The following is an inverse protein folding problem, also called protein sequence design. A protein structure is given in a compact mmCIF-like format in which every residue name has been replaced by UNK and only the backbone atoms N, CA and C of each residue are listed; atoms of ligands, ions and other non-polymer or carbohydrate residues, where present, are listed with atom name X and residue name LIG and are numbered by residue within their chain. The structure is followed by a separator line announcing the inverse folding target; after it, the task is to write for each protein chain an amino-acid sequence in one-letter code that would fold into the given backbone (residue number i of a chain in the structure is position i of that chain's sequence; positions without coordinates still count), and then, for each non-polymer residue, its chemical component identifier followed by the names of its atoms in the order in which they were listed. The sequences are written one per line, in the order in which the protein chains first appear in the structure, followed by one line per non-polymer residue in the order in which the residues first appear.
data_IF_094018875354
#
_entry.id   IF_094018875354
#
_cell.length_a   1.000
_cell.length_b   1.000
_cell.length_c   1.000
_cell.angle_alpha   90.00
_cell.angle_beta   90.00
_cell.angle_gamma   90.00
#
_symmetry.space_group_name_H-M   'P 1'
#
loop_
_entity.id
_entity.type
_entity.pdbx_description
1 polymer ?
#
# COMPACT_ATOMS: atom_id res chain seq x y z
N UNK A 1 5.86 19.70 5.22
CA UNK A 1 6.87 19.13 4.67
C UNK A 1 6.62 17.88 5.11
N UNK A 2 6.71 16.62 4.57
CA UNK A 2 6.28 15.49 4.50
C UNK A 2 7.67 14.71 3.91
N UNK A 3 8.18 14.22 4.56
CA UNK A 3 10.12 13.70 3.93
C UNK A 3 9.72 12.13 4.04
N UNK A 4 9.37 11.47 2.73
CA UNK A 4 9.53 10.14 2.77
C UNK A 4 11.31 9.59 2.09
N UNK A 5 11.78 9.52 3.04
CA UNK A 5 13.19 9.07 2.29
C UNK A 5 13.28 7.66 1.55
N UNK A 6 12.71 7.91 0.38
CA UNK A 6 12.34 6.80 -0.24
C UNK A 6 13.95 6.69 -1.07
N UNK A 7 14.90 6.00 -0.39
CA UNK A 7 16.51 5.91 -1.44
C UNK A 7 16.18 4.39 -1.57
N UNK A 8 15.36 3.78 -2.73
CA UNK A 8 15.59 2.30 -3.12
C UNK A 8 16.70 2.55 -4.43
N UNK A 9 18.10 1.74 -3.93
CA UNK A 9 19.35 1.76 -4.72
C UNK A 9 19.33 0.20 -5.39
N UNK A 10 18.56 0.44 -6.61
CA UNK A 10 18.56 -0.56 -7.25
C UNK A 10 19.79 -0.80 -8.26
N UNK A 11 20.82 -2.12 -8.34
CA UNK A 11 21.54 -2.48 -8.76
C UNK A 11 21.45 -3.64 -9.65
N UNK A 12 21.42 -3.46 -11.16
CA UNK A 12 21.04 -4.44 -12.27
C UNK A 12 22.63 -4.89 -12.00
N UNK A 13 22.91 -6.37 -12.14
CA UNK A 13 23.88 -7.16 -12.03
C UNK A 13 23.50 -8.29 -13.41
N UNK A 14 24.74 -7.73 -14.37
CA UNK A 14 24.02 -8.97 -15.57
C UNK A 14 25.18 -9.75 -15.54
N UNK A 15 25.02 -11.28 -15.04
CA UNK A 15 26.22 -12.19 -15.01
C UNK A 15 25.09 -13.30 -16.25
N UNK A 16 26.40 -13.17 -16.95
CA UNK A 16 26.36 -14.74 -18.20
C UNK A 16 24.60 -14.97 -18.77
N UNK A 17 24.47 -13.94 -19.49
CA UNK A 17 22.67 -14.20 -19.99
C UNK A 17 21.27 -14.28 -18.97
N UNK A 18 21.75 -14.22 -18.06
CA UNK A 18 20.74 -14.51 -16.74
C UNK A 18 20.65 -13.20 -16.30
N UNK A 19 19.41 -12.34 -16.17
CA UNK A 19 19.46 -10.97 -16.29
C UNK A 19 18.74 -11.83 -14.09
N UNK A 20 19.83 -10.84 -13.50
CA UNK A 20 19.26 -11.18 -12.10
C UNK A 20 19.42 -9.48 -11.82
N UNK A 21 18.30 -9.11 -11.17
CA UNK A 21 18.37 -7.99 -10.52
C UNK A 21 17.86 -8.07 -8.78
N UNK A 22 18.55 -7.02 -8.15
CA UNK A 22 18.58 -6.66 -6.58
C UNK A 22 18.53 -5.71 -6.34
N UNK A 23 17.34 -5.42 -5.28
CA UNK A 23 17.12 -4.31 -4.55
C UNK A 23 16.94 -4.31 -3.26
N UNK A 24 17.41 -3.06 -3.21
CA UNK A 24 17.52 -2.95 -1.48
C UNK A 24 16.44 -2.02 -1.26
N UNK A 25 15.94 -2.05 -0.03
CA UNK A 25 14.33 -1.67 0.01
C UNK A 25 14.47 -1.60 1.87
N UNK A 26 13.52 -0.89 2.33
CA UNK A 26 13.40 -0.89 4.33
C UNK A 26 13.79 -2.29 4.55
N UNK A 27 14.37 -1.97 5.44
CA UNK A 27 14.97 -3.40 6.44
C UNK A 27 14.73 -4.39 5.32
N UNK A 28 15.18 -4.58 4.60
CA UNK A 28 14.77 -5.62 3.39
C UNK A 28 15.26 -5.76 1.84
N UNK A 29 15.93 -6.38 1.45
CA UNK A 29 16.50 -7.17 0.35
C UNK A 29 15.55 -7.72 -1.05
N UNK A 30 15.53 -7.67 -1.98
CA UNK A 30 14.50 -8.71 -3.35
C UNK A 30 15.90 -9.11 -4.10
N UNK A 31 15.39 -9.96 -4.59
CA UNK A 31 16.42 -11.15 -5.44
C UNK A 31 15.48 -11.74 -6.75
N UNK A 32 15.86 -11.07 -7.89
CA UNK A 32 14.68 -11.73 -8.86
C UNK A 32 16.07 -12.23 -9.72
N UNK A 33 15.58 -13.70 -10.14
CA UNK A 33 16.35 -14.53 -11.26
C UNK A 33 15.31 -14.85 -12.32
N UNK A 34 15.60 -14.04 -13.68
CA UNK A 34 14.91 -14.22 -14.72
C UNK A 34 15.07 -15.42 -15.19
N UNK A 35 13.93 -16.49 -16.09
CA UNK A 35 14.37 -17.44 -16.70
C UNK A 35 13.57 -17.40 -18.17
N UNK A 36 13.81 -18.58 -18.78
CA UNK A 36 13.28 -18.13 -20.52
C UNK A 36 11.72 -18.58 -19.84
N UNK A 37 10.91 -17.51 -20.97
CA UNK A 37 9.49 -16.74 -20.68
C UNK A 37 8.81 -16.12 -19.54
N UNK A 38 7.77 -15.95 -19.25
CA UNK A 38 7.33 -15.53 -18.06
C UNK A 38 7.55 -16.41 -16.46
N UNK A 39 8.77 -17.10 -16.58
CA UNK A 39 9.14 -17.73 -15.57
C UNK A 39 10.14 -17.04 -14.59
N UNK A 40 9.83 -16.55 -13.72
CA UNK A 40 10.51 -15.90 -11.93
C UNK A 40 11.10 -16.85 -10.97
N UNK A 41 12.42 -17.06 -10.46
CA UNK A 41 12.37 -16.99 -8.98
C UNK A 41 12.57 -15.93 -8.47
N UNK A 42 12.31 -15.80 -7.14
CA UNK A 42 12.13 -14.55 -6.30
C UNK A 42 12.36 -14.89 -5.23
N UNK A 43 13.35 -13.92 -4.52
CA UNK A 43 13.89 -14.17 -3.14
C UNK A 43 13.77 -12.87 -2.54
N UNK A 44 12.64 -12.85 -1.08
CA UNK A 44 12.68 -11.23 -0.84
C UNK A 44 13.22 -11.62 1.00
N UNK A 45 13.86 -11.02 1.54
CA UNK A 45 14.26 -10.85 2.87
C UNK A 45 13.86 -9.74 3.60
N UNK A 46 13.37 -9.41 4.81
CA UNK A 46 13.35 -8.69 5.31
C UNK A 46 13.33 -8.88 7.15
N UNK A 47 14.32 -7.73 7.42
CA UNK A 47 13.79 -7.84 9.11
C UNK A 47 12.71 -7.34 9.59
N UNK A 48 12.37 -7.84 10.54
CA UNK A 48 11.13 -7.62 11.43
C UNK A 48 11.50 -7.46 13.01
N UNK A 49 11.40 -6.19 13.86
CA UNK A 49 11.26 -6.18 15.27
C UNK A 49 10.51 -6.72 16.10
N UNK A 50 10.22 -8.20 15.86
CA UNK A 50 9.31 -8.90 16.86
C UNK A 50 9.69 -10.20 17.00
N UNK A 51 9.50 -11.05 18.34
CA UNK A 51 9.74 -12.69 18.38
C UNK A 51 9.04 -13.33 17.13
N UNK A 52 9.89 -14.69 16.65
CA UNK A 52 9.68 -15.27 15.77
C UNK A 52 8.37 -15.63 15.91
N UNK A 53 7.37 -16.15 16.85
CA UNK A 53 6.27 -16.24 17.61
C UNK A 53 5.42 -15.72 16.91
N UNK A 54 5.40 -14.05 16.88
CA UNK A 54 4.63 -13.37 16.49
C UNK A 54 4.58 -13.04 15.27
N UNK A 55 5.72 -13.01 14.02
CA UNK A 55 5.37 -13.09 13.19
C UNK A 55 5.24 -14.40 13.15
N UNK A 56 5.40 -15.59 13.53
CA UNK A 56 4.19 -16.71 12.57
C UNK A 56 2.92 -16.50 12.60
N UNK A 57 2.26 -16.06 14.15
CA UNK A 57 1.42 -15.80 14.27
C UNK A 57 0.20 -14.79 13.47
N UNK A 58 0.72 -13.63 12.86
CA UNK A 58 0.52 -12.60 12.10
C UNK A 58 0.10 -13.70 10.24
N UNK A 59 1.33 -14.79 10.20
CA UNK A 59 1.27 -15.41 9.08
C UNK A 59 0.63 -16.46 8.55
N UNK A 60 0.69 -16.97 9.48
CA UNK A 60 -0.65 -18.44 9.74
C UNK A 60 -2.10 -17.79 10.06
N UNK A 61 -2.34 -16.58 10.62
CA UNK A 61 -4.01 -15.81 10.08
C UNK A 61 -4.04 -15.62 9.03
N UNK A 62 -4.45 -16.51 8.05
CA UNK A 62 -4.64 -16.56 6.56
C UNK A 62 -5.86 -15.74 6.29
N UNK A 63 -6.82 -15.72 7.20
CA UNK A 63 -8.14 -14.97 6.64
C UNK A 63 -7.57 -13.39 7.22
N UNK A 64 -6.89 -13.08 8.35
CA UNK A 64 -6.70 -11.88 8.31
C UNK A 64 -5.63 -10.85 7.21
N UNK A 65 -4.98 -12.25 6.57
CA UNK A 65 -4.13 -11.66 5.71
C UNK A 65 -4.27 -10.54 4.99
N UNK A 66 -5.62 -10.19 3.93
CA UNK A 66 -6.18 -9.32 3.50
C UNK A 66 -6.14 -7.72 3.98
N UNK A 67 -6.16 -8.16 5.24
CA UNK A 67 -6.53 -6.36 6.28
C UNK A 67 -4.61 -6.35 6.18
N UNK A 68 -3.65 -7.26 6.45
CA UNK A 68 -2.46 -7.08 6.64
C UNK A 68 -1.77 -6.07 5.01
N UNK A 69 -2.02 -7.16 4.19
CA UNK A 69 -1.10 -7.12 2.79
C UNK A 69 -1.95 -6.38 1.36
N UNK A 70 -1.35 -5.33 1.07
CA UNK A 70 -2.42 -4.27 0.11
C UNK A 70 -3.46 -4.79 -0.89
N UNK A 71 -2.44 -5.87 -1.71
CA UNK A 71 -2.66 -6.70 -2.86
C UNK A 71 -3.23 -7.59 -2.58
N UNK A 72 -3.49 -8.11 -1.26
CA UNK A 72 -4.32 -9.40 -0.93
C UNK A 72 -5.67 -9.13 -0.88
N UNK A 73 -6.59 -9.45 -1.68
CA UNK A 73 -8.28 -9.00 -1.86
C UNK A 73 -8.91 -10.20 -0.96
N UNK A 74 -8.27 -11.70 -1.16
CA UNK A 74 -9.61 -12.83 -0.40
C UNK A 74 -8.03 -13.61 0.10
N UNK A 75 -8.15 -14.07 1.34
CA UNK A 75 -7.40 -15.44 2.03
C UNK A 75 -8.54 -16.31 2.65
N UNK A 76 -9.13 -17.79 2.11
CA UNK A 76 -9.49 -18.00 3.20
C UNK A 76 -9.53 -19.80 3.50
N UNK A 77 -9.42 -20.04 4.15
CA UNK A 77 -8.98 -21.67 4.43
C UNK A 77 -10.23 -22.63 3.94
N UNK A 78 -9.89 -23.24 3.17
CA UNK A 78 -10.62 -24.58 2.52
C UNK A 78 -10.93 -25.46 3.34
N UNK A 79 -9.81 -26.31 3.73
CA UNK A 79 -9.66 -27.59 4.69
C UNK A 79 -8.51 -27.45 5.26
N UNK A 80 -8.41 -27.91 6.85
CA UNK A 80 -7.00 -27.17 7.50
C UNK A 80 -6.82 -28.91 8.18
N UNK A 81 -5.78 -29.55 7.55
CA UNK A 81 -6.10 -30.85 9.05
C UNK A 81 -4.24 -30.77 9.43
N UNK A 82 -4.17 -30.21 10.89
CA UNK A 82 -2.84 -30.45 11.40
C UNK A 82 -2.31 -29.30 10.74
N UNK A 83 -1.18 -29.63 10.09
CA UNK A 83 0.17 -28.54 9.90
C UNK A 83 -0.24 -29.00 8.43
N UNK A 84 -1.33 -29.49 7.89
CA UNK A 84 -1.90 -29.27 6.33
C UNK A 84 -2.74 -28.32 6.10
N UNK A 85 -2.62 -27.33 5.28
CA UNK A 85 -4.01 -26.26 5.33
C UNK A 85 -3.77 -26.39 3.82
N UNK A 86 -5.34 -25.91 2.76
CA UNK A 86 -5.76 -25.58 2.00
C UNK A 86 -6.51 -24.24 1.85
N UNK A 87 -5.59 -23.13 1.01
CA UNK A 87 -6.46 -21.79 1.02
C UNK A 87 -6.77 -21.50 -0.26
N UNK A 88 -7.47 -20.76 -0.12
CA UNK A 88 -7.76 -19.92 -1.25
C UNK A 88 -7.29 -18.40 -1.26
N UNK A 89 -6.28 -17.91 -2.54
CA UNK A 89 -6.07 -16.71 -2.04
C UNK A 89 -6.91 -15.66 -3.67
N UNK A 90 -7.07 -14.82 -3.34
CA UNK A 90 -7.43 -13.59 -4.57
C UNK A 90 -6.71 -12.27 -4.77
N UNK A 91 -5.59 -12.01 -5.71
CA UNK A 91 -4.94 -10.82 -5.58
C UNK A 91 -5.24 -10.40 -6.76
N UNK A 92 -5.34 -8.64 -5.70
CA UNK A 92 -6.31 -7.41 -6.61
C UNK A 92 -4.88 -6.34 -7.13
N UNK A 93 -4.44 -5.95 -8.19
CA UNK A 93 -3.96 -5.13 -8.08
C UNK A 93 -4.39 -3.90 -9.68
N UNK A 94 -5.14 -2.65 -9.26
CA UNK A 94 -5.35 -1.95 -9.72
C UNK A 94 -4.01 -1.01 -10.82
N UNK A 95 -3.97 -1.13 -11.64
CA UNK A 95 -2.99 -0.27 -13.09
C UNK A 95 -3.53 0.68 -13.34
N UNK A 96 -3.29 1.28 -14.25
CA UNK A 96 -3.54 2.48 -14.92
C UNK A 96 -4.76 2.48 -15.73
N UNK A 97 -4.59 1.41 -16.88
CA UNK A 97 -5.52 0.92 -17.30
C UNK A 97 -5.84 -0.14 -17.48
N UNK A 98 -5.75 -1.01 -16.42
CA UNK A 98 -6.71 -2.21 -16.03
C UNK A 98 -6.28 -2.60 -14.40
N UNK A 99 -7.23 -3.95 -14.18
CA UNK A 99 -6.95 -4.13 -13.53
C UNK A 99 -6.49 -5.82 -12.90
N UNK A 100 -5.31 -5.93 -12.61
CA UNK A 100 -4.80 -7.36 -12.42
C UNK A 100 -5.83 -8.35 -11.57
N UNK A 101 -6.03 -9.41 -11.93
CA UNK A 101 -7.15 -10.35 -10.64
C UNK A 101 -6.08 -11.72 -11.12
N UNK A 102 -5.28 -12.40 -9.82
CA UNK A 102 -4.83 -13.66 -9.58
C UNK A 102 -5.42 -14.53 -8.72
N UNK A 103 -6.34 -15.52 -8.87
CA UNK A 103 -6.35 -16.46 -8.44
C UNK A 103 -6.03 -17.90 -7.82
N UNK A 104 -5.47 -18.16 -6.68
CA UNK A 104 -4.85 -19.34 -6.45
C UNK A 104 -5.37 -19.85 -5.44
N UNK A 105 -5.47 -21.48 -5.30
CA UNK A 105 -5.85 -22.30 -4.72
C UNK A 105 -4.18 -23.16 -4.19
N UNK A 106 -4.09 -23.05 -3.02
CA UNK A 106 -2.73 -23.42 -3.06
C UNK A 106 -2.64 -24.72 -1.14
N UNK A 107 -1.98 -25.72 -1.73
CA UNK A 107 -1.50 -26.48 -0.14
C UNK A 107 -0.61 -26.21 0.69
N UNK A 108 -0.73 -25.92 1.46
CA UNK A 108 0.42 -25.86 2.69
C UNK A 108 0.82 -26.47 3.48
N UNK A 109 2.17 -26.18 4.07
CA UNK A 109 2.98 -27.34 4.53
C UNK A 109 3.55 -26.50 6.05
N UNK A 110 3.02 -26.84 7.02
CA UNK A 110 3.55 -25.89 8.36
C UNK A 110 4.70 -26.71 9.49
N UNK A 111 5.75 -26.05 9.30
CA UNK A 111 6.69 -26.22 10.04
C UNK A 111 6.57 -25.23 11.18
N UNK A 112 6.44 -25.49 12.53
CA UNK A 112 5.87 -24.45 13.53
C UNK A 112 7.37 -23.57 13.48
N UNK A 113 6.63 -22.27 13.68
CA UNK A 113 8.28 -21.02 13.98
C UNK A 113 9.14 -21.56 12.99
N UNK A 114 9.35 -22.24 12.26
CA UNK A 114 10.31 -22.45 10.57
C UNK A 114 10.02 -22.30 9.71
N UNK A 115 9.06 -22.87 9.07
CA UNK A 115 8.74 -22.86 7.42
C UNK A 115 7.04 -23.03 7.00
N UNK A 116 6.58 -22.39 6.31
CA UNK A 116 5.78 -22.51 5.75
C UNK A 116 5.59 -22.59 4.03
N UNK A 117 5.68 -23.93 3.87
CA UNK A 117 5.80 -24.28 2.10
C UNK A 117 4.20 -24.59 1.69
N UNK A 118 4.30 -23.73 0.44
CA UNK A 118 3.60 -23.55 -0.64
C UNK A 118 2.70 -24.00 -2.02
N UNK A 119 2.05 -24.91 -2.84
CA UNK A 119 2.56 -25.08 -3.81
C UNK A 119 0.98 -25.07 -4.34
N UNK A 120 0.58 -24.92 -5.25
CA UNK A 120 -0.56 -24.44 -6.32
C UNK A 120 -0.85 -26.06 -6.45
N UNK A 121 -2.77 -26.25 -6.25
CA UNK A 121 -3.38 -27.19 -6.84
C UNK A 121 -4.46 -26.31 -7.66
N UNK A 122 -4.57 -25.22 -7.68
CA UNK A 122 -5.45 -24.85 -8.99
C UNK A 122 -5.35 -23.09 -9.40
N UNK A 123 -5.49 -22.78 -10.13
CA UNK A 123 -5.23 -21.19 -10.04
C UNK A 123 -4.68 -20.87 -11.49
N UNK A 124 -4.65 -19.28 -11.61
CA UNK A 124 -4.27 -18.61 -13.17
C UNK A 124 -3.10 -19.15 -13.04
N UNK A 125 -2.18 -19.19 -12.60
CA UNK A 125 -0.46 -19.47 -13.12
C UNK A 125 -0.19 -20.89 -13.37
N UNK A 126 0.45 -20.72 -14.03
CA UNK A 126 1.03 -22.88 -14.64
C UNK A 126 1.85 -23.56 -13.26
N UNK A 127 2.66 -22.70 -12.66
CA UNK A 127 3.00 -22.89 -11.59
C UNK A 127 3.45 -22.06 -10.26
N UNK A 128 2.86 -22.18 -9.28
CA UNK A 128 3.23 -21.27 -8.10
C UNK A 128 3.79 -22.12 -6.71
N UNK A 129 4.86 -21.86 -6.48
CA UNK A 129 4.83 -22.74 -5.53
C UNK A 129 6.17 -21.98 -4.70
N UNK A 130 6.29 -21.87 -3.37
CA UNK A 130 7.12 -21.15 -2.54
C UNK A 130 7.35 -21.50 -1.33
N UNK A 131 7.95 -20.96 -0.41
CA UNK A 131 8.09 -21.25 1.03
C UNK A 131 8.07 -19.70 1.31
N UNK A 132 7.70 -19.35 3.10
CA UNK A 132 8.28 -18.52 3.73
C UNK A 132 9.27 -18.94 5.02
N UNK A 133 10.07 -18.68 5.26
CA UNK A 133 10.73 -18.75 6.39
C UNK A 133 11.27 -17.83 7.54
N UNK A 134 11.69 -18.10 8.71
CA UNK A 134 11.24 -17.66 9.82
C UNK A 134 12.90 -18.14 10.17
N UNK A 135 13.54 -16.70 10.54
CA UNK A 135 15.34 -17.32 11.45
C UNK A 135 15.29 -16.27 12.17
N UNK A 136 15.25 -16.89 13.34
CA UNK A 136 16.02 -15.67 14.81
C UNK A 136 17.36 -15.05 14.52
N UNK A 137 16.88 -13.59 14.09
CA UNK A 137 18.31 -12.74 14.75
C UNK A 137 18.92 -12.06 16.26
N UNK A 138 17.65 -12.71 17.03
CA UNK A 138 18.04 -12.11 18.01
C UNK A 138 16.10 -11.95 19.33
N UNK A 139 16.61 -12.22 19.96
CA UNK A 139 14.93 -12.32 21.05
C UNK A 139 14.13 -11.71 20.45
N UNK A 140 14.18 -10.62 20.44
CA UNK A 140 13.16 -9.40 19.56
C UNK A 140 13.14 -9.25 18.11
N UNK A 141 13.73 -10.31 17.49
CA UNK A 141 14.25 -9.92 16.03
C UNK A 141 14.02 -11.33 14.95
N UNK A 142 13.23 -11.17 14.01
CA UNK A 142 13.23 -11.78 13.19
C UNK A 142 13.93 -11.95 12.06
N UNK A 143 14.17 -12.93 11.01
CA UNK A 143 14.30 -12.41 9.48
C UNK A 143 13.04 -12.96 8.80
N UNK A 144 12.48 -12.51 8.36
CA UNK A 144 11.53 -13.24 7.24
C UNK A 144 11.83 -13.22 5.96
N UNK A 145 11.86 -14.06 5.23
CA UNK A 145 12.40 -14.64 4.16
C UNK A 145 11.59 -15.42 3.19
N UNK A 146 11.02 -14.71 2.02
CA UNK A 146 9.90 -15.28 1.10
C UNK A 146 10.73 -15.98 -0.01
N UNK A 147 10.45 -16.93 -0.82
CA UNK A 147 11.00 -17.59 -1.64
C UNK A 147 9.71 -18.04 -2.34
N UNK A 148 10.19 -17.76 -3.60
CA UNK A 148 9.06 -18.03 -4.99
C UNK A 148 9.35 -18.41 -6.39
N UNK A 149 8.66 -19.49 -6.82
CA UNK A 149 8.93 -19.38 -8.42
C UNK A 149 7.39 -19.55 -8.76
N UNK A 150 7.79 -18.89 -9.78
CA UNK A 150 6.22 -18.32 -10.50
C UNK A 150 6.44 -18.36 -11.83
N UNK A 151 5.30 -19.50 -12.76
CA UNK A 151 5.51 -19.65 -14.06
C UNK A 151 4.16 -19.32 -14.63
N UNK A 152 3.74 -18.87 -15.78
CA UNK A 152 2.59 -17.55 -16.24
C UNK A 152 2.49 -18.95 -17.11
N UNK A 153 0.81 -19.11 -17.87
CA UNK A 153 0.77 -19.60 -18.63
C UNK A 153 1.19 -19.31 -20.32
N UNK A 154 1.90 -19.81 -21.29
CA UNK A 154 2.36 -19.23 -22.31
C UNK A 154 1.67 -17.62 -22.99
N UNK A 155 -0.40 -17.95 -23.25
CA UNK A 155 -1.11 -17.39 -23.62
C UNK A 155 -1.36 -16.10 -22.69
N UNK A 156 -0.66 -15.92 -21.41
CA UNK A 156 -1.27 -14.94 -20.59
C UNK A 156 -0.65 -13.66 -21.32
N UNK A 157 -1.13 -12.69 -21.87
CA UNK A 157 -1.09 -11.49 -22.07
C UNK A 157 -0.70 -10.64 -20.95
N UNK A 158 0.42 -11.18 -20.27
CA UNK A 158 1.25 -10.08 -19.44
C UNK A 158 2.04 -9.48 -20.14
N UNK A 159 2.72 -8.45 -20.17
CA UNK A 159 3.55 -7.71 -20.60
C UNK A 159 4.96 -7.79 -19.49
N UNK A 160 6.33 -8.21 -19.85
CA UNK A 160 7.17 -8.67 -19.04
C UNK A 160 7.36 -6.83 -18.08
N UNK A 161 7.24 -5.58 -18.55
CA UNK A 161 6.77 -4.70 -17.88
C UNK A 161 5.89 -4.51 -16.02
N UNK A 162 4.44 -5.26 -16.53
CA UNK A 162 3.83 -5.05 -15.75
C UNK A 162 4.39 -6.64 -14.83
N UNK A 163 4.67 -7.31 -15.25
CA UNK A 163 5.34 -8.72 -14.33
C UNK A 163 6.08 -8.10 -13.29
N UNK A 164 7.12 -7.09 -13.96
CA UNK A 164 8.14 -6.47 -13.16
C UNK A 164 7.88 -5.21 -11.71
N UNK A 165 6.44 -4.47 -12.56
CA UNK A 165 6.14 -3.97 -11.60
C UNK A 165 5.34 -4.72 -10.20
N UNK A 166 5.08 -5.89 -10.78
CA UNK A 166 4.14 -6.89 -9.42
C UNK A 166 5.60 -6.87 -8.64
N UNK A 167 6.48 -7.58 -9.15
CA UNK A 167 7.66 -7.95 -8.63
C UNK A 167 8.31 -7.05 -7.73
N UNK A 168 8.63 -6.01 -8.22
CA UNK A 168 9.31 -5.26 -7.49
C UNK A 168 8.68 -3.91 -7.02
N UNK A 169 7.58 -3.67 -7.28
CA UNK A 169 6.76 -2.52 -5.96
C UNK A 169 5.88 -3.61 -5.24
N UNK A 170 5.00 -4.31 -5.64
CA UNK A 170 4.11 -4.80 -4.31
C UNK A 170 4.67 -6.11 -3.69
N UNK A 171 6.05 -6.69 -3.95
CA UNK A 171 6.38 -7.70 -3.16
C UNK A 171 6.98 -6.91 -1.87
N UNK A 172 7.78 -5.86 -2.33
CA UNK A 172 8.83 -4.89 -1.43
C UNK A 172 6.94 -4.17 -0.13
N UNK A 173 6.00 -3.75 -0.81
CA UNK A 173 5.22 -3.18 -0.10
C UNK A 173 4.07 -4.02 0.80
N UNK A 174 4.55 -5.26 0.44
CA UNK A 174 3.74 -6.75 1.30
C UNK A 174 4.45 -7.15 2.09
N UNK A 175 5.64 -7.02 2.09
CA UNK A 175 6.59 -7.35 3.33
C UNK A 175 6.73 -6.47 3.93
N UNK A 176 6.98 -4.99 3.57
CA UNK A 176 6.79 -3.73 4.90
C UNK A 176 5.34 -3.76 5.77
N UNK A 177 4.39 -4.18 5.01
CA UNK A 177 2.83 -4.18 5.83
C UNK A 177 2.70 -5.27 6.77
N UNK A 178 3.45 -6.29 6.04
CA UNK A 178 3.29 -7.27 7.29
C UNK A 178 4.30 -7.39 8.95
N UNK A 179 5.79 -6.95 8.18
CA UNK A 179 6.74 -6.10 9.12
C UNK A 179 5.48 -4.83 10.00
N UNK A 180 5.55 -4.18 9.31
CA UNK A 180 4.94 -2.77 9.98
C UNK A 180 3.78 -2.75 11.29
N UNK A 181 2.99 -3.39 10.70
CA UNK A 181 1.36 -4.71 11.46
C UNK A 181 2.20 -5.62 12.97
N UNK A 182 3.44 -6.46 12.37
CA UNK A 182 3.54 -6.93 13.66
C UNK A 182 4.50 -6.28 14.51
N UNK A 183 4.85 -5.28 14.40
CA UNK A 183 5.70 -4.67 14.84
C UNK A 183 4.86 -3.35 15.60
N UNK A 184 3.87 -3.16 15.00
CA UNK A 184 3.09 -1.97 15.69
C UNK A 184 2.04 -3.00 17.03
N UNK A 185 1.40 -3.97 16.52
CA UNK A 185 0.94 -4.87 17.37
C UNK A 185 2.19 -5.49 18.77
N UNK A 186 3.55 -5.64 18.54
CA UNK A 186 4.26 -5.35 19.77
C UNK A 186 4.37 -4.23 20.60
N UNK A 187 4.34 -3.00 19.72
CA UNK A 187 4.23 -1.95 20.64
C UNK A 187 3.40 -1.23 21.59
N UNK A 188 2.01 -2.13 21.00
CA UNK A 188 0.62 -2.03 21.48
C UNK A 188 0.66 -2.57 23.06
N UNK A 189 1.40 -4.36 22.86
CA UNK A 189 1.63 -5.17 23.48
C UNK A 189 2.50 -4.50 24.84
N UNK A 190 3.51 -3.84 24.18
CA UNK A 190 4.98 -3.47 25.52
C UNK A 190 4.03 -2.14 26.19
N UNK A 191 3.53 -1.38 25.49
CA UNK A 191 2.53 0.15 26.19
C UNK A 191 1.45 -0.66 27.16
N UNK A 192 0.63 -1.32 26.95
CA UNK A 192 -0.95 -2.37 27.62
C UNK A 192 -0.13 -2.41 28.95
N UNK A 193 1.21 -3.53 28.83
CA UNK A 193 2.22 -3.76 30.25
C UNK A 193 2.12 -2.27 31.27
N UNK A 194 2.41 -1.17 30.68
CA UNK A 194 3.04 -0.12 31.54
C UNK A 194 1.68 0.78 32.07
N UNK A 195 0.43 0.42 31.89
CA UNK A 195 -0.59 1.24 32.59
C UNK A 195 -1.67 0.05 33.14
N UNK A 196 -0.97 0.04 34.48
CA UNK A 196 -1.58 -0.91 36.12
C UNK A 196 -0.78 -0.18 36.98
N UNK A 197 -1.05 0.83 38.07
CA UNK A 197 -0.73 1.18 39.63
C UNK A 197 0.09 2.10 39.71
N UNK A 198 -0.81 3.52 39.34
CA UNK A 198 -0.20 4.24 40.90
C UNK A 198 -1.26 5.03 41.14
N UNK A 199 -1.97 5.13 41.98
CA UNK A 199 -3.67 5.93 42.39
C UNK A 199 -2.79 7.71 42.84
N UNK A 200 -3.86 8.56 42.18
CA UNK A 200 -4.02 9.49 42.04
C UNK A 200 -4.63 9.72 43.84
N UNK A 201 -4.22 10.86 44.58
CA UNK A 201 -4.47 11.82 45.09
C UNK A 201 -4.36 13.10 44.79
N UNK A 202 -5.41 13.92 44.53
CA UNK A 202 -5.21 15.35 44.66
C UNK A 202 -4.76 16.51 45.75
N UNK A 203 -4.21 17.47 45.06
CA UNK A 203 -4.14 18.73 46.54
C UNK A 203 -3.25 19.34 45.91
N UNK A 204 -3.70 20.23 45.61
CA UNK A 204 -2.08 22.20 45.98
C UNK A 204 -2.62 22.37 44.38
N UNK A 205 -3.64 23.84 44.87
CA UNK A 205 -3.65 24.59 44.25
C UNK A 205 -3.12 25.95 44.95
N UNK A 206 -2.41 27.09 44.68
CA UNK A 206 -2.70 27.99 44.01
C UNK A 206 -1.23 28.88 43.58
N UNK A 207 -2.04 30.00 42.43
CA UNK A 207 -1.93 31.23 42.34
C UNK A 207 -1.15 31.92 41.23
N UNK A 208 -1.31 32.81 40.52
CA UNK A 208 -1.43 33.74 39.52
C UNK A 208 -0.45 34.75 40.36
N UNK A 209 0.70 35.72 39.45
CA UNK A 209 1.39 36.31 39.35
C UNK A 209 1.26 37.40 38.03
N UNK A 210 0.92 38.45 37.42
CA UNK A 210 0.92 38.91 36.54
C UNK A 210 1.94 40.46 36.34
N UNK A 211 1.97 40.99 35.72
CA UNK A 211 2.84 42.69 35.33
C UNK A 211 4.36 42.25 35.12
N UNK A 212 5.42 42.97 34.54
CA UNK A 212 4.46 43.58 33.19
C UNK A 212 6.02 44.55 32.88
N UNK A 213 6.18 44.66 31.68
CA UNK A 213 7.12 46.20 30.78
C UNK A 213 8.18 45.71 29.77
N UNK A 214 7.59 45.99 28.57
CA UNK A 214 8.61 46.96 27.45
C UNK A 214 9.82 46.48 27.22
N UNK A 215 9.66 46.65 25.91
CA UNK A 215 10.31 47.04 24.66
C UNK A 215 11.68 47.68 24.62
N UNK A 216 12.82 46.83 23.74
CA UNK A 216 13.59 47.81 22.94
C UNK A 216 13.85 47.04 21.60
N UNK A 217 14.25 47.80 20.86
CA UNK A 217 14.23 47.84 19.26
C UNK A 217 15.77 46.91 18.79
N UNK A 218 15.40 47.11 17.60
CA UNK A 218 16.81 45.97 16.51
C UNK A 218 16.87 45.00 16.11
N UNK A 219 16.89 44.20 15.16
CA UNK A 219 17.65 45.09 13.76
C UNK A 219 17.04 44.46 12.81
N UNK A 220 16.77 44.58 11.67
CA UNK A 220 16.87 44.02 10.07
C UNK A 220 17.78 43.77 9.33
N UNK A 221 17.40 42.55 9.30
CA UNK A 221 18.45 41.65 8.12
C UNK A 221 17.62 40.70 7.40
N UNK A 222 17.16 41.59 6.72
CA UNK A 222 16.96 41.13 5.14
C UNK A 222 17.75 40.00 4.59
N UNK A 223 17.58 38.98 4.43
CA UNK A 223 18.56 37.99 3.75
C UNK A 223 17.57 37.73 2.21
N UNK A 224 17.89 38.10 1.05
CA UNK A 224 18.11 38.40 -0.21
C UNK A 224 18.24 36.93 -0.37
N UNK A 225 17.04 36.57 -1.13
CA UNK A 225 17.12 34.74 -1.62
C UNK A 225 17.14 35.51 -2.76
N UNK A 226 18.24 35.49 -3.77
CA UNK A 226 17.88 35.78 -5.07
C UNK A 226 16.75 35.24 -6.16
N UNK A 227 16.02 36.42 -6.75
CA UNK A 227 15.14 36.02 -7.30
C UNK A 227 15.66 35.41 -8.99
N UNK A 228 15.93 34.50 -8.73
CA UNK A 228 16.06 33.72 -9.98
C UNK A 228 14.99 34.12 -11.33
N UNK A 229 15.67 35.23 -12.60
CA UNK A 229 15.19 35.69 -13.41
C UNK A 229 14.21 34.59 -14.40
N UNK A 230 12.86 35.00 -13.78
CA UNK A 230 11.94 33.86 -14.79
C UNK A 230 11.99 34.76 -16.03
N UNK A 231 11.85 33.41 -17.36
CA UNK A 231 11.77 33.86 -18.63
C UNK A 231 10.71 34.27 -18.96
N UNK A 232 9.93 35.83 -18.64
CA UNK A 232 8.86 36.18 -19.28
C UNK A 232 8.65 36.24 -20.65
N UNK A 233 7.99 35.50 -21.41
CA UNK A 233 8.16 35.89 -23.31
C UNK A 233 6.89 36.35 -23.09
N UNK A 234 7.08 37.41 -23.71
CA UNK A 234 6.19 38.49 -23.82
C UNK A 234 5.32 38.40 -24.95
N UNK A 235 3.82 38.60 -24.49
CA UNK A 235 2.91 37.62 -25.20
C UNK A 235 1.86 36.54 -25.39
N UNK A 236 2.58 35.84 -24.60
CA UNK A 236 2.53 34.15 -24.46
C UNK A 236 0.85 34.32 -24.03
N UNK A 237 0.28 35.17 -23.24
CA UNK A 237 -0.76 34.91 -22.74
C UNK A 237 -1.74 35.66 -22.85
N UNK A 238 -1.52 36.46 -24.52
CA UNK A 238 -2.47 37.33 -24.77
C UNK A 238 -2.91 36.47 -26.41
N UNK A 239 -1.08 36.50 -27.19
CA UNK A 239 -1.34 35.41 -28.30
C UNK A 239 -1.07 33.66 -28.49
N UNK A 240 -2.00 32.97 -29.47
CA UNK A 240 -2.25 31.83 -29.10
C UNK A 240 -0.92 31.47 -30.05
N UNK A 241 -0.50 32.02 -31.13
CA UNK A 241 0.61 31.41 -31.96
C UNK A 241 1.80 31.66 -31.14
N UNK A 242 2.39 32.45 -30.38
CA UNK A 242 3.70 32.40 -29.32
C UNK A 242 3.07 30.98 -28.46
N UNK A 243 1.92 31.13 -27.97
CA UNK A 243 1.60 29.79 -26.85
C UNK A 243 1.93 28.42 -27.28
N UNK A 244 1.59 28.48 -28.78
CA UNK A 244 1.79 27.14 -29.44
C UNK A 244 3.02 26.77 -29.85
N UNK A 245 3.81 27.81 -30.46
CA UNK A 245 5.35 27.61 -30.21
C UNK A 245 6.16 27.72 -29.57
N UNK A 246 5.60 27.85 -27.72
CA UNK A 246 6.34 28.13 -26.84
C UNK A 246 5.97 26.16 -26.02
N UNK A 247 5.12 26.12 -26.12
CA UNK A 247 4.61 25.07 -25.92
C UNK A 247 4.59 23.52 -26.48
N UNK A 248 5.21 23.79 -27.92
CA UNK A 248 5.74 22.98 -29.43
C UNK A 248 7.18 22.71 -28.88
N UNK A 249 7.88 23.56 -28.12
CA UNK A 249 9.36 23.68 -27.96
C UNK A 249 9.55 22.96 -26.94
N UNK A 250 8.95 23.08 -25.71
CA UNK A 250 8.45 22.55 -24.25
C UNK A 250 8.30 21.08 -24.46
N UNK A 251 7.46 20.74 -25.42
CA UNK A 251 6.81 19.15 -25.74
C UNK A 251 8.45 18.38 -26.35
N UNK A 252 8.73 19.12 -27.44
CA UNK A 252 10.19 18.80 -27.87
C UNK A 252 11.02 18.16 -27.30
N UNK A 253 11.31 19.63 -26.25
CA UNK A 253 12.52 19.14 -25.41
C UNK A 253 12.36 18.40 -24.18
N UNK A 254 10.91 18.26 -23.55
CA UNK A 254 10.84 17.94 -22.11
C UNK A 254 9.53 16.86 -22.21
N UNK A 255 8.68 16.81 -23.19
CA UNK A 255 7.42 16.32 -23.42
C UNK A 255 7.78 14.65 -24.29
N UNK A 256 6.60 14.23 -24.34
CA UNK A 256 6.07 13.36 -25.58
C UNK A 256 5.26 13.50 -26.56
N UNK A 257 6.00 13.41 -28.19
CA UNK A 257 5.50 13.96 -28.88
C UNK A 257 3.72 13.51 -29.27
N UNK A 258 3.18 14.20 -29.40
CA UNK A 258 1.54 14.55 -29.72
C UNK A 258 0.91 14.31 -28.13
N UNK A 259 1.51 14.30 -27.20
CA UNK A 259 0.67 14.58 -26.11
C UNK A 259 0.97 16.10 -25.32
N UNK A 260 -0.66 16.13 -24.76
CA UNK A 260 -0.06 17.62 -23.80
C UNK A 260 0.45 17.51 -22.17
N UNK A 261 1.29 18.37 -22.38
CA UNK A 261 2.14 18.21 -21.05
C UNK A 261 0.78 18.16 -19.59
N UNK A 262 1.24 17.60 -18.76
CA UNK A 262 0.58 17.76 -17.23
C UNK A 262 0.78 19.04 -16.55
N UNK A 263 -0.13 19.30 -16.15
CA UNK A 263 0.27 20.69 -14.91
C UNK A 263 0.98 20.26 -14.04
N UNK A 264 1.15 19.54 -13.21
CA UNK A 264 2.34 19.19 -12.71
C UNK A 264 3.96 19.11 -13.26
N UNK A 265 4.07 18.37 -14.54
CA UNK A 265 4.93 18.79 -15.73
C UNK A 265 5.74 19.94 -15.85
N UNK A 266 4.92 20.90 -16.25
CA UNK A 266 5.07 22.30 -16.54
C UNK A 266 5.20 22.93 -15.10
N UNK A 267 4.98 22.54 -13.90
CA UNK A 267 5.16 23.33 -12.58
C UNK A 267 6.57 22.30 -12.54
N UNK A 268 6.94 21.26 -12.79
CA UNK A 268 8.63 20.85 -12.09
C UNK A 268 9.75 21.07 -13.09
N UNK A 269 9.51 21.83 -13.94
CA UNK A 269 10.14 22.32 -15.41
C UNK A 269 10.19 23.85 -15.03
N UNK A 270 9.43 24.79 -14.38
CA UNK A 270 9.37 25.96 -13.92
C UNK A 270 8.48 26.63 -15.07
N UNK A 271 8.23 25.98 -16.25
CA UNK A 271 7.38 27.02 -16.68
C UNK A 271 5.87 27.06 -16.32
N UNK A 272 5.71 27.76 -15.21
CA UNK A 272 3.80 28.43 -15.04
C UNK A 272 3.66 28.81 -15.80
N UNK A 273 4.55 29.82 -16.16
CA UNK A 273 3.98 30.81 -17.20
C UNK A 273 3.21 30.35 -18.38
N UNK A 274 4.05 28.77 -19.39
CA UNK A 274 2.82 28.17 -20.20
C UNK A 274 1.69 27.63 -19.25
N UNK A 275 1.59 27.40 -18.42
CA UNK A 275 0.37 26.83 -17.09
C UNK A 275 -0.70 28.38 -17.41
N UNK A 276 -0.25 28.96 -16.54
CA UNK A 276 -1.02 30.21 -16.92
C UNK A 276 -1.84 30.43 -18.21
N UNK A 277 -0.76 30.61 -18.92
CA UNK A 277 -1.10 30.86 -20.42
C UNK A 277 -1.91 29.86 -20.95
N UNK A 278 -1.86 29.02 -20.73
CA UNK A 278 -2.98 27.81 -21.24
C UNK A 278 -4.58 27.96 -20.36
N UNK A 279 -4.62 27.96 -19.22
CA UNK A 279 -5.38 28.43 -18.44
C UNK A 279 -6.03 29.55 -18.82
N UNK A 280 -5.77 30.67 -18.65
CA UNK A 280 -6.53 31.83 -19.49
C UNK A 280 -7.00 31.67 -20.90
N UNK A 281 -6.16 30.87 -21.69
CA UNK A 281 -6.73 30.66 -23.13
C UNK A 281 -7.78 29.54 -23.56
N UNK A 282 -8.79 29.42 -22.39
CA UNK A 282 -8.98 27.96 -21.91
C UNK A 282 -9.25 26.77 -21.95
N UNK A 283 -7.91 26.70 -21.33
CA UNK A 283 -7.64 25.60 -20.32
C UNK A 283 -7.04 24.64 -21.82
N UNK A 284 -6.55 23.54 -20.97
CA UNK A 284 -5.94 22.39 -21.25
C UNK A 284 -6.16 21.61 -22.37
N UNK A 285 -7.59 21.43 -22.47
CA UNK A 285 -8.62 20.77 -23.87
C UNK A 285 -8.26 21.43 -24.80
N UNK A 286 -8.54 22.60 -24.52
CA UNK A 286 -9.24 23.55 -25.80
C UNK A 286 -7.33 23.71 -26.32
N UNK A 287 -6.56 23.75 -25.71
CA UNK A 287 -4.98 24.60 -26.05
C UNK A 287 -4.92 22.50 -27.06
N UNK A 288 -5.29 21.77 -26.52
CA UNK A 288 -5.15 20.09 -26.99
C UNK A 288 -5.31 20.05 -28.30
N UNK A 289 -6.86 20.53 -28.45
CA UNK A 289 -7.56 20.29 -29.41
C UNK A 289 -6.99 21.42 -30.94
N UNK A 290 -6.37 22.38 -30.31
CA UNK A 290 -6.03 22.95 -31.62
C UNK A 290 -4.57 22.87 -31.80
N UNK A 291 -3.99 22.34 -30.65
CA UNK A 291 -2.33 21.38 -31.67
C UNK A 291 -2.45 19.95 -31.98
N UNK A 292 -3.95 19.53 -32.03
CA UNK A 292 -4.63 18.16 -31.84
C UNK A 292 -3.30 16.88 -31.17
N UNK A 293 -3.19 18.00 -30.29
CA UNK A 293 -2.54 16.82 -28.95
C UNK A 293 -3.46 16.32 -27.83
N UNK A 294 -3.13 14.95 -27.88
CA UNK A 294 -4.14 13.62 -27.18
C UNK A 294 -3.75 14.14 -25.80
N UNK A 295 -4.69 14.66 -24.93
CA UNK A 295 -4.58 14.75 -23.49
C UNK A 295 -4.26 13.23 -22.36
N UNK A 296 -3.52 12.77 -22.09
CA UNK A 296 -2.68 11.78 -20.73
C UNK A 296 -3.61 11.49 -19.98
N UNK A 297 -5.25 11.62 -20.23
CA UNK A 297 -5.98 11.22 -19.22
C UNK A 297 -7.06 10.86 -19.82
N UNK A 298 -7.70 10.06 -19.26
CA UNK A 298 -9.33 9.43 -19.38
C UNK A 298 -10.06 10.55 -19.61
N UNK A 299 -11.22 10.59 -20.65
CA UNK A 299 -12.11 11.62 -20.97
C UNK A 299 -12.63 11.68 -19.44
N UNK A 300 -12.14 13.04 -18.61
CA UNK A 300 -13.25 13.43 -17.48
C UNK A 300 -14.62 13.90 -18.24
N UNK A 301 -15.22 12.68 -17.26
CA UNK A 301 -16.86 12.79 -17.16
C UNK A 301 -17.39 14.61 -17.82
N UNK A 302 -18.33 14.97 -18.24
CA UNK A 302 -18.67 16.04 -18.33
C UNK A 302 -19.27 16.52 -16.78
N UNK A 303 -19.21 18.08 -16.84
CA UNK A 303 -19.61 18.89 -15.52
C UNK A 303 -21.26 18.34 -14.78
N UNK A 304 -21.28 17.97 -14.14
CA UNK A 304 -22.88 17.57 -13.43
C UNK A 304 -23.01 16.02 -13.45
N UNK A 305 -22.06 15.42 -14.41
CA UNK A 305 -22.57 13.75 -14.84
C UNK A 305 -22.83 13.13 -13.69
N UNK A 306 -22.07 13.40 -12.22
CA UNK A 306 -22.95 12.80 -10.57
C UNK A 306 -23.45 13.53 -10.44
N UNK A 307 -24.27 14.01 -11.07
CA UNK A 307 -25.58 14.77 -10.46
C UNK A 307 -26.73 14.37 -10.92
N UNK A 308 -26.78 13.53 -12.05
CA UNK A 308 -27.49 12.62 -12.40
C UNK A 308 -27.29 11.41 -11.84
N UNK A 309 -28.87 10.43 -11.27
CA UNK A 309 -28.85 9.47 -10.44
C UNK A 309 -28.58 8.35 -11.31
N UNK A 310 -29.21 8.14 -12.31
CA UNK A 310 -29.32 7.60 -13.90
C UNK A 310 -27.93 7.03 -14.17
N UNK A 311 -27.06 8.13 -14.18
CA UNK A 311 -25.50 8.01 -14.66
C UNK A 311 -24.72 7.45 -13.46
N UNK A 312 -24.76 7.47 -11.77
CA UNK A 312 -24.65 7.18 -10.98
C UNK A 312 -25.29 5.22 -10.86
N UNK A 313 -25.94 5.47 -11.14
CA UNK A 313 -26.60 4.05 -11.09
C UNK A 313 -26.52 3.01 -12.44
N UNK A 314 -25.77 3.96 -13.28
CA UNK A 314 -25.50 2.66 -14.51
C UNK A 314 -23.77 2.69 -14.41
N UNK A 315 -22.86 3.78 -13.68
CA UNK A 315 -21.67 3.37 -13.19
C UNK A 315 -21.31 2.42 -12.04
N UNK A 316 -22.46 2.15 -11.01
CA UNK A 316 -22.59 1.34 -10.40
C UNK A 316 -22.98 -0.12 -10.65
N UNK A 317 -24.04 -0.39 -11.72
CA UNK A 317 -24.07 -1.49 -12.23
C UNK A 317 -22.86 -1.96 -13.03
N UNK A 318 -22.08 -1.27 -14.05
CA UNK A 318 -21.15 -1.49 -14.35
C UNK A 318 -19.68 -1.62 -13.88
N UNK A 319 -20.09 -1.44 -12.78
CA UNK A 319 -19.12 -2.07 -11.46
C UNK A 319 -19.20 -3.12 -11.09
N UNK A 320 -20.35 -3.30 -10.49
CA UNK A 320 -20.84 -4.86 -10.28
C UNK A 320 -20.94 -6.06 -11.16
N UNK A 321 -20.92 -5.25 -12.46
CA UNK A 321 -20.86 -6.62 -13.41
C UNK A 321 -19.54 -6.76 -14.02
N UNK A 322 -18.49 -5.96 -13.67
CA UNK A 322 -17.08 -5.18 -14.04
C UNK A 322 -15.93 -6.38 -13.09
N UNK A 323 -16.95 -6.71 -11.55
CA UNK A 323 -16.47 -7.44 -10.65
C UNK A 323 -16.83 -8.51 -10.12
N UNK A 324 -17.99 -8.81 -10.94
CA UNK A 324 -18.60 -10.04 -10.82
C UNK A 324 -19.77 -10.41 -9.73
N UNK A 325 -20.34 -9.11 -8.97
CA UNK A 325 -21.06 -9.31 -8.17
C UNK A 325 -22.54 -9.17 -8.23
N UNK A 326 -23.35 -9.87 -7.38
CA UNK A 326 -24.55 -9.95 -7.82
C UNK A 326 -25.15 -8.61 -7.35
N UNK A 327 -26.16 -8.59 -8.68
CA UNK A 327 -26.54 -7.45 -9.12
C UNK A 327 -27.74 -5.99 -8.06
N UNK A 328 -28.28 -7.39 -7.03
CA UNK A 328 -29.34 -7.32 -6.21
C UNK A 328 -28.26 -6.36 -5.08
N UNK A 329 -27.06 -6.23 -4.92
CA UNK A 329 -26.25 -6.27 -4.01
C UNK A 329 -25.23 -4.99 -4.21
N UNK A 330 -25.69 -3.89 -3.14
CA UNK A 330 -24.69 -2.70 -3.04
C UNK A 330 -23.28 -2.36 -2.69
N UNK A 331 -22.42 -2.28 -3.74
CA UNK A 331 -21.29 -2.55 -3.51
C UNK A 331 -20.46 -1.63 -2.42
N UNK A 332 -19.93 -1.94 -1.14
CA UNK A 332 -19.18 -0.93 0.16
C UNK A 332 -18.63 0.06 -0.62
N UNK A 333 -18.69 1.23 0.03
CA UNK A 333 -17.18 2.22 0.18
C UNK A 333 -15.92 1.85 -0.13
N UNK A 334 -15.59 0.98 0.82
CA UNK A 334 -14.27 0.14 0.50
C UNK A 334 -13.73 -0.51 -0.80
N UNK A 335 -15.17 -0.89 -1.55
CA UNK A 335 -14.75 -2.08 -2.68
C UNK A 335 -14.80 -0.85 -3.95
N UNK A 336 -15.10 0.08 -3.63
CA UNK A 336 -15.10 1.48 -4.34
C UNK A 336 -13.58 1.71 -4.18
N UNK A 337 -13.04 2.16 -3.35
CA UNK A 337 -12.05 2.48 -2.93
C UNK A 337 -10.64 1.54 -3.36
N UNK A 338 -10.94 0.19 -3.20
CA UNK A 338 -9.77 -0.63 -3.54
C UNK A 338 -9.77 -0.50 -4.73
N UNK A 339 -11.23 -0.93 -5.37
CA UNK A 339 -11.20 -0.35 -7.04
C UNK A 339 -10.40 0.61 -7.97
N UNK A 340 -10.06 1.70 -6.97
CA UNK A 340 -9.52 2.64 -7.75
C UNK A 340 -10.62 3.66 -7.95
N UNK A 341 -11.88 3.65 -7.76
CA UNK A 341 -12.96 4.28 -8.04
C UNK A 341 -13.44 5.10 -7.26
N UNK A 342 -12.61 6.17 -6.73
CA UNK A 342 -12.99 7.50 -5.97
C UNK A 342 -13.84 8.38 -6.32
N UNK A 343 -14.20 8.17 -7.82
CA UNK A 343 -15.02 9.11 -8.31
C UNK A 343 -16.50 8.71 -8.15
N UNK A 344 -17.00 7.26 -8.08
CA UNK A 344 -18.18 7.06 -7.57
C UNK A 344 -18.32 7.25 -5.96
N UNK A 345 -17.68 6.85 -5.69
CA UNK A 345 -17.33 6.52 -3.77
C UNK A 345 -18.12 8.51 -3.50
N UNK A 346 -17.40 9.53 -4.19
CA UNK A 346 -17.53 10.43 -4.26
C UNK A 346 -18.72 11.03 -4.13
N UNK A 347 -19.35 10.49 -5.56
CA UNK A 347 -20.66 10.48 -6.23
C UNK A 347 -21.79 10.24 -5.17
N UNK A 348 -21.50 8.90 -4.42
CA UNK A 348 -22.38 8.18 -3.16
C UNK A 348 -22.67 9.62 -2.68
N UNK A 349 -21.62 9.87 -1.24
CA UNK A 349 -21.88 11.14 -0.78
C UNK A 349 -22.38 12.27 -0.71
N UNK A 350 -22.42 12.77 -2.07
CA UNK A 350 -23.60 13.70 -2.81
C UNK A 350 -24.93 13.21 -2.52
N UNK A 351 -24.96 12.00 -2.55
CA UNK A 351 -26.29 11.72 -2.81
C UNK A 351 -26.91 11.01 -1.20
N UNK A 352 -26.64 11.42 -0.37
CA UNK A 352 -27.13 11.35 0.91
C UNK A 352 -26.30 9.83 1.73
N UNK A 353 -25.16 9.38 0.78
CA UNK A 353 -24.42 8.43 1.42
C UNK A 353 -25.09 6.86 0.75
N UNK A 354 -24.33 5.67 0.73
CA UNK A 354 -24.35 4.12 0.15
C UNK A 354 -25.99 4.08 0.69
N UNK A 355 -26.52 4.33 1.94
CA UNK A 355 -27.43 3.65 2.25
C UNK A 355 -29.03 4.18 2.02
N UNK A 356 -28.73 5.68 1.23
CA UNK A 356 -29.79 6.41 0.44
C UNK A 356 -29.60 6.27 -1.14
N UNK A 357 -28.55 5.79 -0.97
CA UNK A 357 -28.65 5.56 -2.83
C UNK A 357 -29.13 3.85 -2.71
N UNK A 358 -28.49 2.88 -1.95
CA UNK A 358 -29.30 1.81 -1.63
C UNK A 358 -30.63 1.64 -1.80
N UNK A 359 -31.36 2.36 -1.59
CA UNK A 359 -32.61 2.65 -0.40
C UNK A 359 -33.33 3.49 -2.54
N UNK A 360 -32.70 4.12 -3.01
CA UNK A 360 -33.50 4.78 -4.19
C UNK A 360 -32.95 3.88 -5.28
N UNK A 361 -32.26 2.79 -5.61
CA UNK A 361 -31.91 1.86 -6.08
C UNK A 361 -32.40 0.40 -6.22
N UNK A 362 -33.06 0.27 -5.04
CA UNK A 362 -33.32 -0.99 -4.49
C UNK A 362 -32.44 -2.02 -4.68
N UNK A 363 -31.31 -1.72 -4.01
CA UNK A 363 -30.26 -2.20 -3.68
C UNK A 363 -30.26 -3.06 -2.32
N UNK A 364 -29.63 -4.32 -2.03
CA UNK A 364 -29.91 -4.32 -0.31
C UNK A 364 -28.50 -4.03 -0.08
N UNK A 365 -28.28 -3.43 1.01
CA UNK A 365 -27.60 -3.17 1.96
C UNK A 365 -26.55 -4.34 3.38
N UNK A 366 -25.36 -5.00 2.55
CA UNK A 366 -25.15 -5.68 3.08
C UNK A 366 -25.06 -5.76 4.45
N UNK A 367 -25.75 -6.54 5.23
CA UNK A 367 -25.68 -6.39 6.71
C UNK A 367 -24.56 -7.48 7.46
N UNK A 368 -23.73 -6.61 8.51
CA UNK A 368 -22.79 -7.26 8.92
C UNK A 368 -23.25 -8.81 9.26
N UNK A 369 -22.99 -10.17 9.17
CA UNK A 369 -24.00 -10.91 9.92
C UNK A 369 -23.41 -10.76 11.21
N UNK A 370 -24.49 -10.67 12.34
CA UNK A 370 -24.15 -11.22 13.30
C UNK A 370 -24.22 -12.56 13.43
N UNK A 371 -23.51 -13.18 14.29
CA UNK A 371 -23.48 -14.78 14.58
C UNK A 371 -24.65 -15.06 15.61
N UNK A 372 -25.25 -15.59 14.41
CA UNK A 372 -26.41 -16.20 15.07
C UNK A 372 -26.31 -17.64 15.67
N UNK A 373 -25.58 -17.79 16.71
CA UNK A 373 -25.38 -19.29 17.37
C UNK A 373 -26.61 -20.10 17.39
N UNK A 374 -26.91 -21.40 16.56
CA UNK A 374 -27.50 -21.97 17.04
C UNK A 374 -27.52 -22.50 18.20
N UNK A 375 -28.22 -22.32 19.79
CA UNK A 375 -28.32 -23.83 20.38
C UNK A 375 -28.94 -22.79 21.97
N UNK A 376 -30.44 -22.21 21.70
CA UNK A 376 -30.94 -22.48 23.16
C UNK A 376 -31.94 -23.24 23.25
N UNK A 377 -30.92 -24.03 24.59
CA UNK A 377 -31.81 -24.98 25.34
C UNK A 377 -31.57 -24.73 26.62
N UNK A 378 -32.48 -24.09 27.60
CA UNK A 378 -32.49 -24.14 28.87
C UNK A 378 -31.85 -23.95 29.97
N UNK A 379 -31.61 -22.86 30.89
CA UNK A 379 -31.63 -22.74 32.13
C UNK A 379 -31.28 -24.06 33.60
N UNK A 380 -30.75 -23.11 34.13
CA UNK A 380 -30.64 -22.60 35.10
C UNK A 380 -29.47 -22.87 35.99
N UNK A 381 -28.70 -21.99 37.05
CA UNK A 381 -27.96 -21.96 37.67
C UNK A 381 -27.38 -22.24 39.18
N UNK A 382 -25.94 -22.30 39.17
CA UNK A 382 -25.38 -22.02 40.66
C UNK A 382 -24.04 -22.21 40.49
N UNK A 383 -22.99 -21.70 40.97
CA UNK A 383 -22.72 -20.15 42.39
C UNK A 383 -20.86 -20.30 42.81
N UNK A 384 -21.08 -19.21 43.40
CA UNK A 384 -20.12 -18.84 44.15
C UNK A 384 -18.48 -19.38 43.18
N UNK A 385 -17.75 -18.80 43.99
CA UNK A 385 -16.97 -17.42 44.50
C UNK A 385 -15.82 -17.33 44.72
N UNK A 386 -15.31 -16.03 44.42
CA UNK A 386 -13.51 -15.76 45.63
C UNK A 386 -12.40 -15.80 44.83
N UNK A 387 -11.49 -15.26 44.74
CA UNK A 387 -10.42 -14.20 45.23
C UNK A 387 -8.97 -15.17 45.28
N UNK A 388 -7.99 -14.92 44.45
CA UNK A 388 -6.62 -13.71 45.20
C UNK A 388 -5.62 -13.80 44.36
N UNK A 389 -5.31 -12.25 44.58
CA UNK A 389 -3.46 -11.85 44.53
C UNK A 389 -2.80 -12.00 45.34
N UNK A 390 -1.64 -11.44 45.64
CA UNK A 390 -1.09 -10.81 44.65
C UNK A 390 0.70 -11.39 44.42
N UNK A 391 1.39 -10.18 43.76
CA UNK A 391 2.55 -9.58 43.97
C UNK A 391 4.58 -10.37 44.14
N UNK A 392 4.99 -9.90 43.88
CA UNK A 392 6.05 -8.92 43.61
C UNK A 392 7.19 -8.96 43.08
N UNK A 393 7.77 -8.09 42.47
CA UNK A 393 8.61 -6.80 42.67
C UNK A 393 10.14 -7.63 42.23
N UNK A 394 11.24 -7.00 41.71
CA UNK A 394 11.72 -5.98 41.57
C UNK A 394 12.47 -5.66 40.24
N UNK A 395 12.86 -4.65 39.82
CA UNK A 395 13.74 -3.58 39.14
C UNK A 395 14.70 -4.03 38.70
N UNK A 396 14.96 -3.59 37.84
CA UNK A 396 16.53 -2.60 37.29
C UNK A 396 17.03 -2.08 36.19
N UNK A 397 17.54 -0.70 36.13
CA UNK A 397 17.80 0.32 35.47
C UNK A 397 18.85 0.45 34.15
N UNK A 398 18.80 0.67 33.12
CA UNK A 398 19.77 0.86 32.55
C UNK A 398 20.60 0.81 31.38
N UNK A 399 21.28 0.22 30.47
CA UNK A 399 21.82 1.72 29.56
C UNK A 399 21.85 0.69 27.81
N UNK A 400 21.80 1.41 27.04
CA UNK A 400 22.24 0.97 25.60
C UNK A 400 22.86 1.13 24.98
N UNK A 401 24.19 -0.01 24.86
CA UNK A 401 25.31 -0.09 24.30
C UNK A 401 25.02 -0.34 22.47
N UNK A 402 25.57 1.01 21.49
CA UNK A 402 26.23 0.91 20.53
C UNK A 402 27.02 -0.35 19.94
N UNK A 403 25.77 -1.55 19.49
CA UNK A 403 25.96 -2.39 18.29
C UNK A 403 25.59 -2.11 17.10
N UNK A 404 24.78 -1.14 17.00
CA UNK A 404 23.89 -0.94 15.66
C UNK A 404 25.05 -1.20 14.28
N UNK A 405 26.13 -0.40 14.29
CA UNK A 405 27.53 -0.96 13.25
C UNK A 405 28.01 -2.28 13.28
N UNK A 406 28.13 -2.95 14.31
CA UNK A 406 28.53 -4.03 13.65
C UNK A 406 27.73 -5.13 13.05
N UNK A 407 26.39 -5.05 13.17
CA UNK A 407 25.38 -5.37 12.67
C UNK A 407 25.47 -5.35 10.77
N UNK A 408 25.76 -4.34 9.92
CA UNK A 408 25.75 -4.11 8.74
C UNK A 408 27.01 -4.76 8.50
N UNK A 409 28.43 -4.87 9.15
CA UNK A 409 29.27 -5.42 8.09
C UNK A 409 29.25 -7.56 8.22
N UNK A 410 28.03 -7.61 8.74
CA UNK A 410 27.70 -9.49 9.16
C UNK A 410 26.61 -9.70 7.81
N UNK A 411 25.91 -8.49 7.45
CA UNK A 411 25.51 -8.64 6.59
C UNK A 411 26.24 -8.95 4.74
N UNK A 412 27.31 -8.48 4.45
CA UNK A 412 28.18 -8.77 3.58
C UNK A 412 28.85 -9.97 3.73
N UNK A 413 28.78 -10.69 4.23
CA UNK A 413 29.23 -11.95 4.15
C UNK A 413 28.66 -13.34 3.85
N UNK A 414 27.19 -12.89 3.75
CA UNK A 414 26.08 -13.99 3.24
C UNK A 414 25.78 -13.94 1.93
N UNK A 415 26.91 -14.07 0.78
CA UNK A 415 26.73 -14.81 -0.30
C UNK A 415 26.58 -16.08 -0.33
N UNK A 416 25.37 -16.72 -0.77
CA UNK A 416 25.48 -17.73 -2.13
C UNK A 416 25.46 -19.20 -1.38
N UNK A 417 25.07 -19.84 -1.18
CA UNK A 417 24.69 -20.93 -1.46
C UNK A 417 23.30 -22.05 -2.04
N UNK A 418 23.14 -21.50 -3.31
CA UNK A 418 22.02 -22.25 -3.84
C UNK A 418 22.97 -23.69 -4.84
N UNK A 419 22.83 -24.30 -3.55
CA UNK A 419 23.32 -25.96 -4.37
C UNK A 419 22.35 -27.49 -3.58
N UNK A 420 21.42 -27.51 -4.77
CA UNK A 420 20.57 -29.03 -4.81
C UNK A 420 19.76 -29.00 -3.50
N UNK A 421 18.30 -29.07 -4.22
CA UNK A 421 17.15 -30.02 -3.45
C UNK A 421 16.31 -30.24 -4.73
#
# INVERSE_FOLDING_TARGET
LSLYPSNNYSSILKFHGKRTKKIIFSCGMLWVKEREGAHRCVVASITVKAPVREVWNALTAYEKLPEIIPNLAISRILLRDNNKVRILQEGCKGLLYMVLHARVVMDLREKHEREISFEQVEGDFYSFKGKWRLGQLGDQHTLLKYMVETKMHKDTFLSESILEEVIYEDLPSNLCAIRDYVEKAEAERGNSTIHSDAPTNPDTVPLCYTEGRQSEQASVHCSSSSTRQRPKVPGLQKDIEVLKSELGSFIAKHGQNGFMPKRKHLRTHGRVDIEKAITRMGGFRKIATLMNLSLSYKNRKPRGYWDNLENLEEEIRRFQKNWGMDPSYMPSRKSFERAGRYDIARALEKWGGIQEVSRLLSLEPRRPRKQTDPDGEQTDPSAADATKHPSSSKADKASVPLDAQKWLLKLKDLDINWVEY
#
